data_IF_876817785986
#
_entry.id   IF_876817785986
#
_cell.length_a   1.000
_cell.length_b   1.000
_cell.length_c   1.000
_cell.angle_alpha   90.00
_cell.angle_beta   90.00
_cell.angle_gamma   90.00
#
_symmetry.space_group_name_H-M   'P 1'
#
loop_
_entity.id
_entity.type
_entity.pdbx_description
1 polymer ?
#
# COMPACT_ATOMS: atom_id res chain seq x y z
N UNK A 1 20.26 -22.57 -4.73
CA UNK A 1 19.24 -21.29 -5.38
C UNK A 1 18.10 -22.06 -6.32
N UNK A 2 17.32 -21.51 -6.77
CA UNK A 2 15.89 -21.63 -7.37
C UNK A 2 16.25 -21.74 -8.62
N UNK A 3 16.19 -22.66 -9.36
CA UNK A 3 16.13 -22.98 -10.70
C UNK A 3 15.44 -21.83 -11.28
N UNK A 4 14.33 -21.90 -11.03
CA UNK A 4 12.80 -21.38 -11.77
C UNK A 4 12.36 -20.46 -10.73
N UNK A 5 11.57 -19.40 -11.52
CA UNK A 5 10.32 -18.81 -10.72
C UNK A 5 9.39 -19.46 -10.22
N UNK A 6 9.28 -20.45 -11.22
CA UNK A 6 7.81 -21.47 -10.61
C UNK A 6 8.54 -22.45 -9.61
N UNK A 7 9.75 -22.94 -9.24
CA UNK A 7 9.82 -23.56 -8.44
C UNK A 7 10.10 -22.55 -7.31
N UNK A 8 10.70 -21.35 -7.38
CA UNK A 8 10.28 -20.60 -6.10
C UNK A 8 9.28 -20.84 -5.64
N UNK A 9 8.30 -19.89 -6.04
CA UNK A 9 6.56 -20.27 -6.05
C UNK A 9 6.18 -21.56 -5.21
N UNK A 10 6.12 -22.17 -6.14
CA UNK A 10 6.01 -23.47 -5.59
C UNK A 10 6.43 -23.74 -3.82
N UNK A 11 7.41 -23.85 -4.13
CA UNK A 11 8.13 -23.52 -2.15
C UNK A 11 7.34 -22.72 -1.33
N UNK A 12 6.79 -21.69 -1.46
CA UNK A 12 5.62 -21.00 -0.81
C UNK A 12 4.33 -21.24 -0.72
N UNK A 13 3.57 -21.76 -2.01
CA UNK A 13 2.65 -22.93 -2.16
C UNK A 13 2.57 -23.74 -0.61
N UNK A 14 3.78 -24.69 -1.07
CA UNK A 14 3.67 -25.82 -0.28
C UNK A 14 4.26 -25.21 0.96
N UNK A 15 4.68 -24.41 1.37
CA UNK A 15 5.13 -23.96 3.35
C UNK A 15 3.42 -23.33 3.73
N UNK A 16 2.77 -22.70 2.56
CA UNK A 16 1.66 -22.35 2.73
C UNK A 16 0.36 -22.96 3.77
N UNK A 17 0.67 -24.60 2.45
CA UNK A 17 -0.11 -25.80 2.70
C UNK A 17 0.18 -26.06 3.82
N UNK A 18 1.38 -26.52 3.96
CA UNK A 18 2.31 -27.10 5.49
C UNK A 18 1.57 -25.94 6.82
N UNK A 19 1.34 -24.81 6.66
CA UNK A 19 0.40 -23.75 7.69
C UNK A 19 -0.44 -24.42 7.77
N UNK A 20 -1.46 -24.76 6.58
CA UNK A 20 -2.68 -25.15 7.30
C UNK A 20 -3.06 -26.55 7.70
N UNK A 21 -2.30 -27.53 7.02
CA UNK A 21 -1.95 -29.20 7.71
C UNK A 21 -1.43 -28.89 9.24
N UNK A 22 -0.68 -27.42 9.94
CA UNK A 22 -0.21 -27.74 10.91
C UNK A 22 -1.33 -27.00 11.68
N UNK A 23 -2.62 -26.94 11.64
CA UNK A 23 -4.02 -26.26 11.60
C UNK A 23 -3.10 -24.91 12.75
N UNK A 24 -2.30 -24.08 11.86
CA UNK A 24 -2.25 -22.63 12.03
C UNK A 24 -1.44 -22.54 12.83
N UNK A 25 -0.69 -23.27 13.45
CA UNK A 25 0.23 -23.35 14.79
C UNK A 25 1.69 -22.89 14.36
N UNK A 26 1.73 -22.90 13.34
CA UNK A 26 3.05 -22.08 12.40
C UNK A 26 2.72 -20.74 11.72
N UNK A 27 3.30 -19.74 12.33
CA UNK A 27 3.04 -18.48 11.74
C UNK A 27 3.62 -18.60 10.30
N UNK A 28 3.38 -18.31 8.90
CA UNK A 28 4.19 -17.97 8.15
C UNK A 28 4.48 -16.70 7.77
N UNK A 29 6.11 -16.45 8.60
CA UNK A 29 7.00 -15.20 8.50
C UNK A 29 8.41 -15.83 7.16
N UNK A 30 8.71 -14.83 6.52
CA UNK A 30 10.03 -15.41 6.00
C UNK A 30 10.84 -16.38 6.89
N UNK A 31 11.01 -15.82 7.53
CA UNK A 31 11.71 -16.58 8.74
C UNK A 31 11.97 -17.98 8.73
N UNK A 32 10.34 -18.42 8.94
CA UNK A 32 9.79 -19.56 9.42
C UNK A 32 10.06 -20.62 7.83
N UNK A 33 9.47 -20.03 6.62
CA UNK A 33 9.56 -20.13 5.56
C UNK A 33 11.42 -20.58 5.03
N UNK A 34 12.58 -19.49 5.66
CA UNK A 34 14.06 -19.84 5.15
C UNK A 34 13.94 -21.23 6.05
N UNK A 35 13.94 -21.56 7.17
CA UNK A 35 13.67 -22.42 8.13
C UNK A 35 13.42 -23.77 7.50
N UNK A 36 12.36 -23.80 7.32
CA UNK A 36 11.60 -25.13 6.29
C UNK A 36 12.29 -25.41 5.07
N UNK A 37 12.72 -24.73 4.21
CA UNK A 37 13.66 -24.70 2.93
C UNK A 37 15.32 -25.25 3.22
N UNK A 38 15.84 -24.79 4.42
CA UNK A 38 17.01 -25.19 5.09
C UNK A 38 18.30 -23.51 4.21
N UNK A 39 17.52 -22.84 4.09
CA UNK A 39 18.07 -21.55 4.07
C UNK A 39 18.84 -20.83 4.79
N UNK A 40 18.93 -19.40 4.45
CA UNK A 40 19.45 -18.17 5.28
C UNK A 40 18.07 -17.12 4.86
N UNK A 41 17.67 -16.12 5.91
CA UNK A 41 16.55 -15.55 5.41
C UNK A 41 17.01 -14.43 4.31
N UNK A 42 18.57 -14.50 4.44
CA UNK A 42 19.48 -13.68 3.21
C UNK A 42 18.74 -14.22 2.09
N UNK A 43 18.99 -15.07 1.68
CA UNK A 43 19.15 -15.88 0.47
C UNK A 43 17.71 -15.93 0.60
N UNK A 44 16.85 -15.95 1.33
CA UNK A 44 15.56 -15.55 0.44
C UNK A 44 15.35 -14.03 -0.06
N UNK A 45 15.74 -13.24 0.53
CA UNK A 45 15.39 -12.01 0.30
C UNK A 45 16.15 -11.60 -0.62
N UNK A 46 17.43 -12.45 -1.00
CA UNK A 46 18.04 -12.01 -2.51
C UNK A 46 17.00 -13.12 -3.56
N UNK A 47 16.41 -13.78 -3.25
CA UNK A 47 15.77 -14.32 -4.77
C UNK A 47 14.51 -13.64 -4.74
N UNK A 48 13.92 -12.66 -3.47
CA UNK A 48 12.95 -11.93 -4.06
C UNK A 48 13.35 -10.58 -4.73
N UNK A 49 14.29 -10.51 -4.74
CA UNK A 49 15.40 -9.24 -5.91
C UNK A 49 15.40 -9.72 -7.16
N UNK A 50 15.51 -11.32 -7.45
CA UNK A 50 15.85 -11.71 -8.46
C UNK A 50 14.29 -12.30 -9.21
N UNK A 51 13.70 -12.74 -8.31
CA UNK A 51 11.84 -12.89 -9.04
C UNK A 51 11.19 -12.06 -8.48
N UNK A 52 10.96 -10.21 -9.18
CA UNK A 52 10.27 -9.31 -8.13
C UNK A 52 9.18 -9.76 -8.43
N UNK A 53 8.29 -10.37 -9.57
CA UNK A 53 6.55 -10.36 -10.48
C UNK A 53 6.23 -11.67 -8.86
N UNK A 54 7.21 -12.98 -8.61
CA UNK A 54 6.79 -13.48 -7.06
C UNK A 54 6.39 -12.62 -5.81
N UNK A 55 7.04 -11.50 -6.08
CA UNK A 55 6.14 -11.02 -4.43
C UNK A 55 4.72 -10.58 -4.19
N UNK A 56 4.35 -10.39 -5.34
CA UNK A 56 2.95 -9.97 -5.82
C UNK A 56 2.08 -11.03 -5.20
N UNK A 57 2.20 -12.27 -6.10
CA UNK A 57 1.85 -13.62 -6.29
C UNK A 57 2.14 -13.86 -4.86
N UNK A 58 3.03 -14.20 -4.06
CA UNK A 58 3.41 -15.11 -2.59
C UNK A 58 2.85 -13.81 -1.13
N UNK A 59 2.80 -12.15 -1.63
CA UNK A 59 1.79 -11.80 -0.64
C UNK A 59 0.55 -11.84 -0.85
N UNK A 60 0.01 -11.95 -1.80
CA UNK A 60 -1.30 -12.52 -1.79
C UNK A 60 -1.92 -13.80 -1.34
N UNK A 61 -0.69 -14.76 -0.94
CA UNK A 61 -0.98 -16.18 -1.10
C UNK A 61 -1.13 -15.67 0.39
N UNK A 62 0.03 -15.20 1.15
CA UNK A 62 0.35 -14.42 2.33
C UNK A 62 -1.11 -13.91 3.22
N UNK A 63 -1.71 -13.26 2.39
CA UNK A 63 -2.86 -12.61 3.34
C UNK A 63 -3.91 -13.62 3.08
N UNK A 64 -4.33 -14.44 1.98
CA UNK A 64 -4.97 -15.41 2.18
C UNK A 64 -5.24 -16.56 3.64
N UNK A 65 -3.68 -16.72 3.21
CA UNK A 65 -3.37 -17.69 5.06
C UNK A 65 -3.77 -16.71 6.59
N UNK A 66 -3.48 -15.65 5.86
CA UNK A 66 -3.21 -14.83 7.64
C UNK A 66 -4.72 -14.42 7.82
N UNK A 67 -5.90 -14.34 7.00
CA UNK A 67 -7.07 -14.42 7.33
C UNK A 67 -8.15 -15.25 7.18
N UNK A 68 -7.32 -16.52 6.56
CA UNK A 68 -8.26 -18.21 7.11
C UNK A 68 -7.48 -17.70 8.34
N UNK A 69 -6.38 -18.06 9.20
CA UNK A 69 -6.12 -18.34 10.34
C UNK A 69 -6.55 -16.78 11.68
N UNK A 70 -7.23 -15.99 10.83
CA UNK A 70 -8.06 -15.40 11.69
C UNK A 70 -9.03 -15.73 12.25
N UNK A 71 -9.78 -16.09 10.83
CA UNK A 71 -11.09 -16.48 10.47
C UNK A 71 -11.43 -18.07 11.66
N UNK A 72 -10.42 -18.85 11.92
CA UNK A 72 -10.32 -20.10 12.99
C UNK A 72 -9.79 -19.53 13.83
N UNK A 73 -10.01 -18.32 14.46
CA UNK A 73 -9.16 -18.12 15.70
C UNK A 73 -8.08 -18.46 16.01
N UNK A 74 -6.85 -18.58 15.47
CA UNK A 74 -5.74 -18.75 15.67
C UNK A 74 -4.71 -17.95 15.94
N UNK A 75 -5.24 -16.58 14.99
CA UNK A 75 -4.28 -15.97 15.63
C UNK A 75 -5.26 -14.21 15.86
N UNK A 76 -4.47 -13.29 16.87
CA UNK A 76 -5.36 -12.36 17.24
C UNK A 76 -5.44 -11.06 15.59
N UNK A 77 -6.72 -10.79 15.20
CA UNK A 77 -6.81 -10.09 14.23
C UNK A 77 -6.14 -8.82 14.13
N UNK A 78 -6.40 -7.86 15.12
CA UNK A 78 -5.30 -6.72 15.51
C UNK A 78 -3.77 -6.87 15.04
N UNK A 79 -3.29 -8.06 14.98
CA UNK A 79 -1.88 -8.42 14.69
C UNK A 79 -1.89 -8.45 13.49
N UNK A 80 -2.65 -8.92 12.84
CA UNK A 80 -2.61 -9.48 11.60
C UNK A 80 -3.40 -8.94 10.52
N UNK A 81 -4.13 -7.38 11.21
CA UNK A 81 -4.34 -6.79 10.17
C UNK A 81 -3.16 -5.92 9.88
N UNK A 82 -1.93 -5.21 11.24
CA UNK A 82 -0.67 -5.04 11.32
C UNK A 82 0.13 -5.42 9.67
N UNK A 83 0.21 -7.09 10.09
CA UNK A 83 1.21 -7.70 9.14
C UNK A 83 0.62 -7.75 7.70
N UNK A 84 -0.74 -7.86 7.40
CA UNK A 84 -1.59 -7.25 6.21
C UNK A 84 -1.05 -5.74 5.47
N UNK A 85 -1.26 -4.78 6.62
CA UNK A 85 -0.45 -3.56 5.92
C UNK A 85 0.62 -3.68 5.79
N UNK A 86 1.74 -4.15 6.68
CA UNK A 86 3.38 -4.11 6.66
C UNK A 86 4.11 -4.85 5.56
N UNK A 87 3.17 -5.97 5.59
CA UNK A 87 3.86 -7.29 4.69
C UNK A 87 3.35 -7.88 2.99
N UNK A 88 2.03 -7.46 3.56
CA UNK A 88 1.24 -7.12 1.96
C UNK A 88 0.58 -6.05 1.01
N UNK A 89 1.31 -5.24 1.91
CA UNK A 89 0.69 -3.78 1.27
C UNK A 89 -0.67 -3.24 1.07
N UNK A 90 -1.06 -4.12 2.46
CA UNK A 90 -2.86 -4.00 2.46
C UNK A 90 -3.22 -2.84 3.20
N UNK A 91 -4.14 -1.88 2.23
CA UNK A 91 -4.71 -0.85 2.47
C UNK A 91 -6.25 -0.33 2.80
N UNK A 92 -6.59 0.35 3.75
CA UNK A 92 -7.61 0.84 4.11
C UNK A 92 -7.83 1.33 2.94
N UNK A 93 -9.10 1.39 2.12
CA UNK A 93 -9.92 2.39 1.29
C UNK A 93 -10.44 3.17 2.38
N UNK A 94 -9.80 4.59 2.50
CA UNK A 94 -10.33 5.70 2.45
C UNK A 94 -10.97 5.96 1.43
N UNK A 95 -12.44 5.95 1.06
CA UNK A 95 -13.02 6.77 0.46
C UNK A 95 -12.60 8.23 0.95
N UNK A 96 -11.87 8.52 0.83
CA UNK A 96 -11.85 10.50 0.97
C UNK A 96 -12.07 10.83 -0.22
N UNK A 97 -13.55 10.89 -0.36
CA UNK A 97 -14.36 12.65 -1.04
C UNK A 97 -13.46 13.33 -0.77
N UNK A 98 -12.57 13.53 -1.66
CA UNK A 98 -11.55 15.15 -1.72
C UNK A 98 -12.76 16.27 -1.95
N UNK A 99 -12.85 16.91 -0.65
CA UNK A 99 -13.68 18.33 -0.95
C UNK A 99 -13.03 19.29 -1.22
N UNK A 100 -11.46 18.86 -1.26
CA UNK A 100 -10.82 19.82 -1.55
C UNK A 100 -10.54 20.09 -3.22
N UNK A 101 -11.84 20.42 -3.19
CA UNK A 101 -11.68 21.56 -4.41
C UNK A 101 -11.03 22.63 -4.55
N UNK A 102 -9.28 22.13 -4.17
CA UNK A 102 -8.51 23.25 -4.42
C UNK A 102 -8.54 23.64 -5.45
N UNK A 103 -9.16 24.26 -6.16
CA UNK A 103 -8.78 25.46 -7.23
C UNK A 103 -7.57 25.76 -7.21
N UNK A 104 -6.38 25.22 -7.74
CA UNK A 104 -5.14 25.83 -7.80
C UNK A 104 -5.15 27.09 -7.56
N UNK A 105 -4.42 27.74 -6.23
CA UNK A 105 -4.34 29.34 -5.66
C UNK A 105 -3.45 29.83 -7.18
N UNK A 106 -4.05 30.31 -8.01
CA UNK A 106 -4.06 31.28 -9.20
C UNK A 106 -3.12 32.46 -8.19
N UNK A 107 -1.82 32.93 -8.68
CA UNK A 107 -1.36 33.56 -8.00
C UNK A 107 -1.93 34.89 -7.79
N UNK A 108 -1.32 36.09 -7.08
CA UNK A 108 -1.93 37.19 -6.88
C UNK A 108 -2.21 37.76 -7.90
N UNK A 109 -0.79 37.91 -9.09
CA UNK A 109 -0.77 38.59 -9.99
C UNK A 109 -2.68 38.42 -10.92
N UNK A 110 -2.68 36.99 -11.03
CA UNK A 110 -3.73 36.29 -12.45
C UNK A 110 -4.71 36.21 -11.34
N UNK A 111 -4.97 36.41 -10.11
CA UNK A 111 -6.33 36.78 -9.24
C UNK A 111 -7.06 37.88 -9.20
N UNK A 112 -6.02 38.78 -9.57
CA UNK A 112 -5.79 40.35 -9.98
C UNK A 112 -6.35 40.84 -11.37
N UNK A 113 -5.66 39.65 -12.32
CA UNK A 113 -6.20 40.26 -13.69
C UNK A 113 -7.46 39.75 -13.80
N UNK A 114 -7.86 38.84 -13.12
CA UNK A 114 -9.34 38.06 -13.31
C UNK A 114 -10.39 39.30 -12.96
N UNK A 115 -9.93 39.46 -11.40
CA UNK A 115 -11.19 40.34 -11.04
C UNK A 115 -11.01 41.41 -11.79
N UNK A 116 -10.36 42.08 -12.14
CA UNK A 116 -10.47 43.42 -12.84
C UNK A 116 -11.13 43.02 -14.25
N UNK A 117 -10.90 42.49 -14.92
CA UNK A 117 -11.63 41.66 -16.18
C UNK A 117 -12.90 41.55 -15.53
N UNK A 118 -13.76 41.08 -14.88
CA UNK A 118 -14.55 40.71 -14.37
C UNK A 118 -15.05 42.05 -13.76
N UNK A 119 -14.84 43.24 -13.02
CA UNK A 119 -15.14 44.20 -12.73
C UNK A 119 -15.45 45.36 -13.95
N UNK A 120 -14.55 44.89 -14.82
CA UNK A 120 -14.85 45.98 -16.19
C UNK A 120 -15.77 45.43 -17.04
N UNK A 121 -16.12 44.08 -17.04
CA UNK A 121 -17.48 43.01 -17.51
C UNK A 121 -18.71 43.88 -17.04
N UNK A 122 -18.58 43.72 -15.55
CA UNK A 122 -20.04 44.45 -14.62
C UNK A 122 -19.69 45.82 -14.40
N UNK A 123 -18.98 46.53 -15.25
CA UNK A 123 -19.15 48.04 -15.49
C UNK A 123 -19.26 48.51 -13.58
N UNK A 124 -18.38 48.43 -13.13
CA UNK A 124 -18.56 48.27 -11.56
C UNK A 124 -17.03 49.34 -11.59
N UNK A 125 -16.59 50.33 -11.73
CA UNK A 125 -15.47 51.37 -11.48
C UNK A 125 -14.24 51.32 -10.29
N UNK A 126 -13.74 50.96 -10.46
CA UNK A 126 -12.09 51.11 -9.53
C UNK A 126 -12.40 52.49 -9.39
N UNK A 127 -12.61 52.95 -8.20
CA UNK A 127 -11.85 53.93 -7.34
C UNK A 127 -10.52 54.30 -6.98
N UNK A 128 -9.54 55.30 -7.62
CA UNK A 128 -8.52 55.11 -6.78
C UNK A 128 -8.20 55.35 -5.48
N UNK A 129 -6.82 54.36 -5.94
CA UNK A 129 -6.47 54.37 -3.98
C UNK A 129 -5.68 55.96 -3.40
N UNK A 130 -7.02 56.20 -2.88
CA UNK A 130 -6.76 57.38 -1.75
C UNK A 130 -5.21 57.02 -0.86
N UNK A 131 -4.29 57.08 -0.86
CA UNK A 131 -3.14 57.14 -0.20
C UNK A 131 -3.74 58.20 0.83
N UNK A 132 -3.81 57.88 1.87
CA UNK A 132 -3.76 58.94 3.26
C UNK A 132 -2.50 59.21 3.49
N UNK A 133 -2.10 60.42 3.11
CA UNK A 133 -1.22 60.91 4.37
C UNK A 133 -1.84 61.88 5.21
#
# INVERSE_FOLDING_TARGET
>A
MFKTQDIWENQWEAFFQEVRDSDFKIFPTKTNFAKRIGTSYSTVMKTFVMYPESFVTINNMLADILVEGVALKYWQSGMIIFSMKNWCGWTDKRDTFNTDTTKKLVSKEDFKEELLDYMQREGIKVLPNTTKD
#
